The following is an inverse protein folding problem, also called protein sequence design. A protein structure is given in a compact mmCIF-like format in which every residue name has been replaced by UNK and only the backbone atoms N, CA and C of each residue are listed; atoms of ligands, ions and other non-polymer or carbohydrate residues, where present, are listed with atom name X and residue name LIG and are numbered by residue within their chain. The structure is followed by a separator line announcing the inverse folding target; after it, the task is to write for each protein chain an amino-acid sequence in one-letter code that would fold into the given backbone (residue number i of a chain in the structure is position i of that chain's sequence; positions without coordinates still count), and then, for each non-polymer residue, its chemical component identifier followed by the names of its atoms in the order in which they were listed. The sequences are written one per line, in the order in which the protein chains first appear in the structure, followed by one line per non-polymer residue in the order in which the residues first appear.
data_IF_639412112461
#
_entry.id   IF_639412112461
#
_cell.length_a   1.000
_cell.length_b   1.000
_cell.length_c   1.000
_cell.angle_alpha   90.00
_cell.angle_beta   90.00
_cell.angle_gamma   90.00
#
_symmetry.space_group_name_H-M   'P 1'
#
loop_
_entity.id
_entity.type
_entity.pdbx_description
1 polymer ?
#
# COMPACT_ATOMS: atom_id res chain seq x y z
N UNK A 1 6.20 6.92 -31.45
CA UNK A 1 5.79 5.92 -30.20
C UNK A 1 6.91 6.06 -29.14
N UNK A 2 6.66 6.07 -27.99
CA UNK A 2 7.37 6.75 -26.91
C UNK A 2 7.63 5.15 -26.37
N UNK A 3 8.54 4.30 -26.38
CA UNK A 3 9.10 3.47 -26.08
C UNK A 3 8.38 2.42 -24.79
N UNK A 4 7.31 1.85 -24.60
CA UNK A 4 7.38 0.67 -23.36
C UNK A 4 8.76 0.21 -22.92
N UNK A 5 9.47 1.07 -21.94
CA UNK A 5 11.21 0.55 -20.93
C UNK A 5 10.13 -0.55 -20.52
N UNK A 6 11.11 -1.34 -20.26
CA UNK A 6 10.79 -2.61 -19.74
C UNK A 6 11.09 -2.90 -18.39
N UNK A 7 10.18 -3.86 -17.46
CA UNK A 7 10.32 -3.97 -16.55
C UNK A 7 9.75 -4.89 -15.78
N UNK A 8 9.93 -6.63 -16.08
CA UNK A 8 9.35 -7.65 -15.80
C UNK A 8 8.57 -8.24 -15.49
N UNK A 9 7.36 -8.58 -15.81
CA UNK A 9 6.19 -9.39 -15.26
C UNK A 9 5.99 -9.02 -13.75
N UNK A 10 5.37 -8.12 -13.42
CA UNK A 10 5.05 -7.57 -12.62
C UNK A 10 3.33 -8.36 -11.79
N UNK A 11 3.31 -9.63 -11.97
CA UNK A 11 1.99 -10.37 -11.56
C UNK A 11 1.40 -9.66 -10.49
N UNK A 12 -0.08 -9.82 -10.39
CA UNK A 12 -0.91 -9.40 -8.98
C UNK A 12 -0.77 -9.64 -8.05
N UNK A 13 -0.21 -8.46 -6.99
CA UNK A 13 0.08 -8.05 -5.73
C UNK A 13 -0.64 -8.70 -5.19
N UNK A 14 -0.30 -10.10 -4.09
CA UNK A 14 -1.45 -9.81 -2.87
C UNK A 14 -1.16 -9.66 -1.34
N UNK A 15 -2.19 -9.02 -0.48
CA UNK A 15 -2.05 -8.30 0.35
C UNK A 15 -2.81 -9.12 1.20
N UNK A 16 -2.72 -9.31 2.24
CA UNK A 16 -3.73 -9.76 3.68
C UNK A 16 -3.46 -8.64 4.73
N UNK A 17 -4.40 -8.45 5.33
CA UNK A 17 -4.49 -7.25 6.59
C UNK A 17 -5.31 -8.16 7.50
N UNK A 18 -5.37 -9.14 8.25
CA UNK A 18 -6.46 -9.66 9.59
C UNK A 18 -6.30 -8.79 10.78
N UNK A 19 -5.67 -7.14 10.88
CA UNK A 19 -6.08 -6.98 12.36
C UNK A 19 -6.06 -5.06 11.72
N UNK A 20 -6.47 -4.54 12.97
CA UNK A 20 -7.00 -3.02 12.69
C UNK A 20 -5.14 -2.38 13.30
N UNK A 21 -4.83 -3.18 13.99
CA UNK A 21 -3.15 -2.84 14.14
C UNK A 21 -1.73 -2.64 12.93
N UNK A 22 -2.27 -3.88 12.04
CA UNK A 22 -1.26 -4.12 11.02
C UNK A 22 -1.95 -3.36 10.12
N UNK A 23 -3.19 -2.87 9.96
CA UNK A 23 -3.91 -2.25 8.78
C UNK A 23 -2.89 -0.36 9.36
N UNK A 24 -3.22 0.05 10.65
CA UNK A 24 -2.82 1.56 10.99
C UNK A 24 -1.76 1.56 10.33
N UNK A 25 -1.06 0.72 11.24
CA UNK A 25 0.96 0.63 10.31
C UNK A 25 1.22 0.56 8.80
N UNK A 26 0.32 -0.09 8.10
CA UNK A 26 0.58 -0.06 6.98
C UNK A 26 0.21 1.72 6.38
N UNK A 27 -1.23 1.80 6.62
CA UNK A 27 -1.51 2.48 6.03
C UNK A 27 -0.87 4.72 5.83
N UNK A 28 -1.01 4.97 4.65
CA UNK A 28 -0.29 6.15 4.54
C UNK A 28 -1.31 7.28 4.27
N UNK A 29 -2.21 7.66 5.45
CA UNK A 29 -3.22 8.83 5.19
C UNK A 29 -2.56 9.82 4.57
N UNK A 30 -1.42 10.37 4.66
CA UNK A 30 -1.04 11.58 3.96
C UNK A 30 -0.68 11.36 2.67
N UNK A 31 -0.50 10.27 2.12
CA UNK A 31 -0.60 10.28 0.27
C UNK A 31 -2.55 10.81 0.07
N UNK A 32 -1.85 11.47 -1.40
CA UNK A 32 -2.89 11.99 -1.96
C UNK A 32 -4.20 10.27 -2.53
N UNK A 33 -5.18 10.61 -2.15
CA UNK A 33 -6.36 9.13 -2.13
C UNK A 33 -5.69 7.81 -1.43
N UNK A 34 -4.83 8.21 -0.66
CA UNK A 34 -3.82 7.39 0.70
C UNK A 34 -3.45 5.75 0.08
N UNK A 35 -2.94 5.54 0.96
CA UNK A 35 -1.64 4.44 0.18
C UNK A 35 -1.68 3.01 1.28
N UNK A 36 -0.88 2.38 0.85
CA UNK A 36 -0.08 1.23 1.78
C UNK A 36 1.06 1.32 1.45
N UNK A 37 1.77 0.77 2.86
CA UNK A 37 2.90 0.47 2.86
C UNK A 37 3.14 -1.33 2.63
N UNK A 38 3.60 -1.83 1.49
CA UNK A 38 3.31 -3.45 1.25
C UNK A 38 5.39 -3.69 1.41
N UNK A 39 5.14 -4.59 2.05
CA UNK A 39 7.19 -5.27 2.33
C UNK A 39 7.22 -5.87 1.04
N UNK A 40 7.98 -5.68 0.73
CA UNK A 40 8.07 -6.34 -0.73
C UNK A 40 9.92 -6.33 -1.11
N UNK A 41 10.01 -7.74 -1.62
CA UNK A 41 12.38 -7.68 -2.04
C UNK A 41 12.24 -7.90 -3.24
N UNK A 42 11.16 -7.71 -3.97
CA UNK A 42 10.59 -7.40 -5.46
C UNK A 42 10.79 -5.82 -5.85
N UNK A 43 11.67 -5.46 -6.70
CA UNK A 43 12.30 -4.02 -7.51
C UNK A 43 11.17 -3.71 -8.47
N UNK A 44 10.84 -2.73 -7.77
CA UNK A 44 10.31 -1.64 -8.09
C UNK A 44 10.65 -0.34 -8.60
N UNK A 45 10.42 0.68 -9.16
CA UNK A 45 10.70 2.28 -9.57
C UNK A 45 9.86 2.97 -9.44
N UNK A 46 10.28 3.54 -8.27
CA UNK A 46 8.83 4.86 -8.21
C UNK A 46 8.01 5.30 -9.58
N UNK A 47 7.15 5.05 -9.61
CA UNK A 47 6.29 5.87 -10.72
C UNK A 47 5.18 4.28 -11.51
N UNK A 48 6.32 3.11 -10.89
CA UNK A 48 5.73 1.72 -11.52
C UNK A 48 3.95 2.15 -10.85
N UNK A 49 3.26 1.45 -12.38
CA UNK A 49 1.72 1.18 -11.64
C UNK A 49 1.75 -0.22 -11.60
N UNK A 50 0.94 -0.61 -9.88
CA UNK A 50 0.70 -1.69 -9.68
C UNK A 50 -0.92 -2.30 -9.47
N UNK A 51 -1.19 -3.57 -9.28
CA UNK A 51 -2.55 -3.78 -9.65
C UNK A 51 -2.42 -4.65 -8.19
N UNK A 52 -2.87 -4.70 -7.40
CA UNK A 52 -2.86 -5.99 -5.74
C UNK A 52 -4.52 -6.11 -5.63
N UNK A 53 -4.49 -7.69 -5.32
CA UNK A 53 -5.56 -8.02 -4.35
C UNK A 53 -5.55 -7.64 -2.93
N UNK A 54 -6.28 -7.12 -2.05
CA UNK A 54 -6.44 -6.83 -0.61
C UNK A 54 -7.46 -7.90 -0.15
N UNK A 55 -7.12 -8.44 0.54
CA UNK A 55 -7.69 -9.20 1.61
C UNK A 55 -7.84 -8.24 2.69
N UNK A 56 -8.96 -7.79 3.11
CA UNK A 56 -8.90 -6.83 3.88
C UNK A 56 -9.90 -7.19 5.44
N UNK A 57 -9.29 -7.58 6.54
CA UNK A 57 -9.88 -7.62 7.79
C UNK A 57 -11.57 -8.54 7.81
N UNK A 58 -12.76 -8.70 7.96
CA UNK A 58 -13.67 -9.40 7.96
C UNK A 58 -14.62 -9.19 6.59
N UNK A 59 -13.82 -8.35 5.30
CA UNK A 59 -14.44 -7.86 4.14
C UNK A 59 -14.57 -9.67 3.82
N UNK A 60 -15.77 -9.75 2.89
CA UNK A 60 -15.97 -11.03 2.34
C UNK A 60 -15.16 -11.25 1.41
N UNK A 61 -14.75 -10.05 0.35
CA UNK A 61 -14.25 -10.32 -1.02
C UNK A 61 -12.67 -9.59 -0.73
N UNK A 62 -11.79 -10.52 -2.16
CA UNK A 62 -10.52 -9.39 -1.93
C UNK A 62 -11.22 -8.23 -2.41
N UNK A 63 -10.54 -6.89 -2.09
CA UNK A 63 -11.07 -5.57 -2.80
C UNK A 63 -9.66 -5.55 -4.10
N UNK A 64 -9.97 -5.52 -5.21
CA UNK A 64 -9.08 -4.73 -6.75
C UNK A 64 -8.30 -3.74 -5.88
N UNK A 65 -7.39 -3.40 -6.11
CA UNK A 65 -6.80 -2.02 -6.17
C UNK A 65 -5.58 -2.00 -7.02
N UNK A 66 -5.99 -0.87 -7.83
CA UNK A 66 -4.75 -0.16 -8.80
C UNK A 66 -4.29 0.97 -8.12
N UNK A 67 -3.16 1.07 -8.55
CA UNK A 67 -2.22 1.77 -7.40
C UNK A 67 -0.52 2.67 -8.26
N UNK A 68 0.61 3.24 -7.56
CA UNK A 68 1.34 3.70 -8.12
C UNK A 68 2.23 3.94 -7.61
N UNK A 69 3.62 3.17 -7.34
CA UNK A 69 4.63 3.52 -6.60
C UNK A 69 4.92 4.54 -6.25
N UNK A 70 5.24 5.34 -4.77
CA UNK A 70 5.23 6.97 -4.45
C UNK A 70 6.57 6.78 -3.40
N UNK A 71 6.66 5.83 -2.91
CA UNK A 71 7.80 5.42 -1.80
C UNK A 71 8.41 4.07 -2.30
N UNK A 72 9.95 3.64 -1.71
CA UNK A 72 10.65 2.88 -1.59
C UNK A 72 11.66 2.30 -0.57
N UNK A 73 11.20 1.88 0.36
CA UNK A 73 12.47 1.35 0.97
C UNK A 73 13.20 0.65 1.09
N UNK A 74 14.74 0.55 1.10
CA UNK A 74 15.64 0.01 0.60
C UNK A 74 15.82 -1.22 1.49
N UNK A 75 16.45 -2.37 1.24
CA UNK A 75 16.87 -3.32 2.01
C UNK A 75 18.00 -2.96 2.89
N UNK A 76 17.67 -3.07 4.06
CA UNK A 76 18.55 -2.50 5.08
C UNK A 76 18.66 -1.09 5.64
N UNK A 77 17.25 -0.92 5.21
CA UNK A 77 17.00 0.57 5.88
C UNK A 77 17.31 0.84 7.19
N UNK A 78 18.02 1.93 7.65
CA UNK A 78 18.20 2.38 9.13
C UNK A 78 17.25 1.75 10.10
N UNK A 79 17.13 1.69 11.50
CA UNK A 79 15.78 1.31 12.40
C UNK A 79 15.22 0.13 12.35
N UNK A 80 15.79 -1.16 11.18
CA UNK A 80 14.96 -2.37 11.28
C UNK A 80 13.50 -2.11 10.82
N UNK A 81 13.39 -1.21 9.61
CA UNK A 81 12.55 -1.04 8.35
C UNK A 81 12.37 -2.20 8.00
N UNK A 82 11.02 -2.87 7.54
CA UNK A 82 10.66 -3.70 6.60
C UNK A 82 11.36 -3.42 4.70
N UNK A 83 12.05 -3.69 4.07
CA UNK A 83 12.03 -3.61 2.37
C UNK A 83 10.79 -3.79 1.83
N UNK A 84 10.43 -2.88 1.61
CA UNK A 84 8.90 -2.50 0.66
C UNK A 84 8.63 -1.27 -0.37
N UNK A 85 7.50 -1.17 -0.27
CA UNK A 85 7.30 0.08 -1.14
C UNK A 85 5.87 0.52 -0.97
N UNK A 86 5.60 2.25 -0.40
CA UNK A 86 4.51 2.59 -0.31
C UNK A 86 3.66 2.90 -1.71
N UNK A 87 2.52 2.59 -2.35
CA UNK A 87 1.57 2.10 -2.55
C UNK A 87 0.85 3.70 -2.83
N UNK A 88 0.77 4.35 -3.49
CA UNK A 88 -0.71 5.36 -3.71
C UNK A 88 -1.93 4.86 -4.60
N UNK A 89 -3.20 4.63 -3.93
CA UNK A 89 -4.26 4.05 -4.51
C UNK A 89 -4.75 5.36 -5.56
N UNK A 90 -5.23 4.63 -6.57
CA UNK A 90 -5.77 5.48 -8.09
C UNK A 90 -6.66 6.09 -7.68
N UNK A 91 -7.33 7.29 -8.46
CA UNK A 91 -8.53 7.75 -8.41
C UNK A 91 -9.68 7.42 -8.88
N UNK A 92 -9.46 6.17 -9.63
CA UNK A 92 -10.78 5.80 -10.22
C UNK A 92 -11.57 5.31 -9.38
N UNK A 93 -10.58 4.46 -8.16
CA UNK A 93 -11.92 3.66 -7.31
C UNK A 93 -11.21 3.63 -5.79
N UNK A 94 -12.19 4.20 -5.35
CA UNK A 94 -11.91 4.27 -3.85
C UNK A 94 -12.17 3.53 -3.13
N UNK A 95 -12.88 2.53 -3.01
CA UNK A 95 -13.39 1.33 -2.63
C UNK A 95 -12.51 0.88 -1.37
N UNK A 96 -11.38 0.80 -1.57
CA UNK A 96 -10.01 0.54 -0.71
C UNK A 96 -9.74 1.75 0.54
N UNK A 97 -9.71 2.78 -0.31
CA UNK A 97 -9.60 4.07 0.67
C UNK A 97 -10.78 4.40 1.66
N UNK A 98 -12.12 4.16 1.72
CA UNK A 98 -13.21 4.28 2.46
C UNK A 98 -13.21 2.89 3.15
N UNK A 99 -12.94 2.00 2.87
CA UNK A 99 -13.04 0.72 3.47
C UNK A 99 -12.11 0.94 4.64
N UNK A 100 -10.73 1.23 4.44
CA UNK A 100 -9.75 1.22 5.39
C UNK A 100 -9.99 2.31 6.52
N UNK A 101 -10.39 3.95 6.33
CA UNK A 101 -10.63 4.76 6.72
C UNK A 101 -11.45 4.42 7.36
N UNK A 102 -12.79 3.84 7.04
CA UNK A 102 -14.07 3.17 7.98
C UNK A 102 -14.04 2.01 9.55
N UNK A 103 -12.40 1.34 8.74
CA UNK A 103 -11.66 0.40 9.74
C UNK A 103 -10.90 1.42 11.16
N UNK A 104 -10.34 2.33 10.00
CA UNK A 104 -9.73 2.93 10.85
C UNK A 104 -10.32 4.02 11.49
N UNK A 105 -11.65 4.68 11.67
CA UNK A 105 -12.15 5.47 11.93
C UNK A 105 -12.33 5.19 13.39
N UNK A 106 -11.98 6.76 14.38
CA UNK A 106 -11.93 6.95 16.14
C UNK A 106 -10.09 6.34 16.29
N UNK A 107 -9.49 6.12 15.51
CA UNK A 107 -7.63 5.65 15.55
C UNK A 107 -6.85 6.89 15.01
N UNK A 108 -7.41 7.22 13.23
CA UNK A 108 -6.94 7.91 13.24
C UNK A 108 -6.05 9.40 13.92
N UNK A 109 -6.98 9.48 14.97
CA UNK A 109 -6.82 10.87 15.99
C UNK A 109 -5.27 10.30 17.04
N UNK A 110 -5.20 9.25 16.93
CA UNK A 110 -4.12 8.71 17.73
C UNK A 110 -2.70 9.02 17.58
N UNK A 111 -1.66 9.22 18.47
CA UNK A 111 -0.45 9.72 18.17
C UNK A 111 0.50 8.16 17.58
N UNK A 112 0.14 7.00 17.36
CA UNK A 112 0.76 6.16 17.12
C UNK A 112 1.51 6.10 15.69
N UNK A 113 3.22 5.73 15.94
CA UNK A 113 4.04 5.82 14.80
C UNK A 113 3.37 4.66 13.98
N UNK A 114 3.21 5.31 12.31
CA UNK A 114 3.21 4.53 11.28
C UNK A 114 4.20 3.98 10.59
N UNK A 115 4.01 3.10 10.05
CA UNK A 115 5.50 2.58 9.06
C UNK A 115 6.44 3.23 8.63
N UNK A 116 5.68 4.57 8.50
CA UNK A 116 6.26 5.62 7.09
C UNK A 116 6.59 6.93 7.67
N UNK A 117 6.23 6.85 9.26
CA UNK A 117 6.10 8.26 9.41
C UNK A 117 7.95 7.99 10.67
#
# INVERSE_FOLDING_TARGET
MKGLGGGGRNGILSLTIKDKAVLYAAYMPFVQNGGLFIPTNKKYSIGDEVFMLLSLMDEPEKIPVAGKVVWITPIGAQGNRASGIGVQFSDQDNTALQKIETYLAGSLESDRPTHTM
#
